data_IF_630378609816
#
_entry.id   IF_630378609816
#
_cell.length_a   1.000
_cell.length_b   1.000
_cell.length_c   1.000
_cell.angle_alpha   90.00
_cell.angle_beta   90.00
_cell.angle_gamma   90.00
#
_symmetry.space_group_name_H-M   'P 1'
#
loop_
_entity.id
_entity.type
_entity.pdbx_description
1 polymer ?
#
# COMPACT_ATOMS: atom_id res chain seq x y z
N UNK A 1 4.30 12.37 -6.41
CA UNK A 1 4.53 12.69 -4.74
C UNK A 1 3.96 13.58 -4.43
N UNK A 2 3.18 13.54 -3.59
CA UNK A 2 2.67 14.61 -2.48
C UNK A 2 3.44 15.28 -1.29
N UNK A 3 4.59 14.54 -1.50
CA UNK A 3 5.59 15.25 -0.32
C UNK A 3 6.88 14.09 -0.77
N UNK A 4 8.00 14.82 -0.80
CA UNK A 4 9.36 13.43 -1.20
C UNK A 4 10.64 14.45 -0.36
N UNK A 5 10.85 14.14 0.53
CA UNK A 5 12.16 14.40 1.10
C UNK A 5 13.57 14.49 0.36
N UNK A 6 14.59 14.83 0.48
CA UNK A 6 15.67 14.22 0.13
C UNK A 6 15.98 12.86 1.13
N UNK A 7 16.66 12.07 -0.46
CA UNK A 7 17.20 11.03 0.42
C UNK A 7 15.60 10.10 0.96
N UNK A 8 14.93 10.19 0.58
CA UNK A 8 13.66 9.29 1.32
C UNK A 8 14.21 8.19 1.47
N UNK A 9 13.52 7.54 3.04
CA UNK A 9 14.00 5.88 3.47
C UNK A 9 12.89 5.18 3.34
N UNK A 10 11.79 5.58 2.82
CA UNK A 10 10.54 4.62 2.67
C UNK A 10 9.55 5.80 1.92
N UNK A 11 8.86 5.29 0.81
CA UNK A 11 7.59 6.01 0.32
C UNK A 11 6.30 5.43 0.93
N UNK A 12 5.07 6.19 1.69
CA UNK A 12 4.06 5.40 1.46
C UNK A 12 3.39 6.00 0.32
N UNK A 13 2.49 5.07 -0.32
CA UNK A 13 1.32 5.18 -1.01
C UNK A 13 0.14 4.82 -0.45
N UNK A 14 -1.03 5.78 -0.67
CA UNK A 14 -2.26 5.11 -0.28
C UNK A 14 -3.21 6.20 -1.71
N UNK A 15 -4.22 5.34 -2.26
CA UNK A 15 -4.92 6.03 -2.83
C UNK A 15 -6.58 5.41 -2.64
N UNK A 16 -7.47 6.33 -3.52
CA UNK A 16 -9.38 5.95 -3.41
C UNK A 16 -9.75 6.45 -4.29
N UNK A 17 -11.47 6.55 -4.14
CA UNK A 17 -12.05 7.18 -4.76
C UNK A 17 -12.16 8.27 -4.61
N UNK A 18 -13.05 9.50 -5.41
CA UNK A 18 -12.96 10.97 -4.78
C UNK A 18 -13.55 10.92 -3.97
N UNK A 19 -14.66 10.18 -3.59
CA UNK A 19 -15.74 10.18 -2.92
C UNK A 19 -14.78 9.86 -1.29
N UNK A 20 -13.72 9.13 -1.65
CA UNK A 20 -13.80 8.54 -0.14
C UNK A 20 -12.67 9.99 0.14
N UNK A 21 -12.04 10.73 -0.64
CA UNK A 21 -10.77 11.60 -0.79
C UNK A 21 -11.67 13.10 -0.54
N UNK A 22 -12.88 13.31 -0.72
CA UNK A 22 -13.59 14.33 -0.66
C UNK A 22 -13.50 15.25 0.93
N UNK A 23 -13.84 16.16 0.72
CA UNK A 23 -13.62 16.91 1.71
C UNK A 23 -13.98 16.18 3.23
N UNK A 24 -13.64 16.44 4.24
CA UNK A 24 -14.05 15.75 5.58
C UNK A 24 -14.19 14.34 5.06
N UNK A 25 -14.05 13.69 4.39
CA UNK A 25 -14.18 12.22 4.31
C UNK A 25 -12.91 11.65 4.77
N UNK A 26 -12.43 10.06 5.15
CA UNK A 26 -11.84 9.82 5.99
C UNK A 26 -10.56 9.51 5.03
N UNK A 27 -10.96 9.24 3.93
CA UNK A 27 -9.38 9.63 3.27
C UNK A 27 -8.61 10.53 3.14
N UNK A 28 -9.10 11.50 2.49
CA UNK A 28 -8.50 13.47 2.66
C UNK A 28 -8.15 13.26 4.47
N UNK A 29 -8.56 13.10 5.69
CA UNK A 29 -8.53 12.85 7.22
C UNK A 29 -6.91 11.97 7.01
N UNK A 30 -7.18 10.92 7.07
CA UNK A 30 -5.49 9.97 6.96
C UNK A 30 -4.83 10.58 6.04
N UNK A 31 -5.25 10.92 4.77
CA UNK A 31 -3.92 11.96 4.38
C UNK A 31 -3.20 12.59 4.48
N UNK A 32 -3.92 13.45 5.90
CA UNK A 32 -3.19 14.71 6.17
C UNK A 32 -2.15 14.21 7.34
N UNK A 33 -3.03 13.02 8.28
CA UNK A 33 -1.99 12.64 9.51
C UNK A 33 -1.20 11.84 9.10
N UNK A 34 -0.89 11.36 7.99
CA UNK A 34 -0.18 10.27 7.16
C UNK A 34 1.11 11.87 6.29
N UNK A 35 0.88 12.68 5.83
CA UNK A 35 1.29 13.96 5.48
C UNK A 35 2.46 14.01 6.85
N UNK A 36 1.75 14.35 8.11
CA UNK A 36 2.75 14.63 9.54
C UNK A 36 3.86 13.37 10.08
N UNK A 37 3.20 12.13 10.02
CA UNK A 37 3.98 11.00 10.23
C UNK A 37 5.10 10.97 9.05
N UNK A 38 5.06 11.29 7.57
CA UNK A 38 5.64 10.96 6.92
C UNK A 38 7.14 12.24 7.19
N UNK A 39 6.40 13.24 6.88
CA UNK A 39 7.69 14.05 7.21
C UNK A 39 8.23 14.04 8.68
N UNK A 40 7.74 13.56 10.21
CA UNK A 40 8.64 13.12 11.21
C UNK A 40 9.27 12.26 10.97
N UNK A 41 9.25 11.02 9.80
CA UNK A 41 9.98 10.43 8.97
C UNK A 41 10.75 10.76 8.28
N UNK A 42 10.87 11.09 7.62
CA UNK A 42 11.60 11.22 6.77
C UNK A 42 11.09 10.29 5.37
N UNK A 43 9.69 9.90 5.44
CA UNK A 43 9.33 9.20 4.10
C UNK A 43 8.67 10.02 3.55
N UNK A 44 8.51 9.80 1.96
CA UNK A 44 8.20 10.09 1.06
C UNK A 44 6.82 9.81 1.08
N UNK A 45 5.67 10.69 0.67
CA UNK A 45 4.02 9.71 0.75
C UNK A 45 3.39 10.47 -0.85
N UNK A 46 2.71 9.34 -1.15
CA UNK A 46 1.96 9.57 -2.55
C UNK A 46 0.43 9.72 -2.35
N UNK A 47 -0.19 10.39 -2.57
CA UNK A 47 -1.98 10.48 -2.39
C UNK A 47 -2.29 10.44 -3.77
N UNK A 48 -3.05 9.12 -3.93
CA UNK A 48 -4.29 9.51 -5.08
C UNK A 48 -5.58 9.40 -4.90
N UNK A 49 -6.30 10.58 -4.89
CA UNK A 49 -7.35 10.94 -4.64
C UNK A 49 -8.30 10.48 -5.60
N UNK A 50 -8.03 10.16 -6.61
CA UNK A 50 -8.75 9.43 -7.73
C UNK A 50 -8.07 7.82 -8.61
N UNK A 51 -7.53 6.54 -7.72
CA UNK A 51 -7.07 5.77 -8.17
C UNK A 51 -7.85 5.08 -9.54
N UNK A 52 -8.95 5.38 -9.34
CA UNK A 52 -10.08 4.89 -10.59
C UNK A 52 -9.93 5.21 -11.92
N UNK A 53 -8.73 6.02 -12.24
CA UNK A 53 -8.64 6.42 -13.78
C UNK A 53 -7.24 5.37 -14.09
N UNK A 54 -6.77 5.01 -13.52
CA UNK A 54 -5.24 4.13 -13.75
C UNK A 54 -6.15 2.80 -14.35
N UNK A 55 -6.95 2.28 -14.57
CA UNK A 55 -7.42 1.16 -15.49
C UNK A 55 -9.16 1.15 -15.51
N UNK A 56 -9.32 0.63 -16.57
CA UNK A 56 -11.14 -0.25 -15.82
C UNK A 56 -11.15 -1.08 -15.15
N UNK A 57 -10.43 -1.86 -14.56
CA UNK A 57 -10.74 -2.71 -13.65
C UNK A 57 -11.90 -1.94 -12.39
N UNK A 58 -11.78 -2.57 -11.67
CA UNK A 58 -12.82 -2.08 -10.28
C UNK A 58 -11.30 -1.20 -9.29
N UNK A 59 -11.52 -0.30 -8.33
CA UNK A 59 -10.19 0.55 -8.57
C UNK A 59 -9.61 0.07 -7.37
N UNK A 60 -10.09 -0.99 -6.52
CA UNK A 60 -8.97 -1.92 -5.48
C UNK A 60 -7.60 -2.44 -6.22
N UNK A 61 -8.01 -2.41 -7.44
CA UNK A 61 -7.09 -3.28 -8.27
C UNK A 61 -6.06 -2.10 -8.68
N UNK A 62 -6.18 -1.13 -8.71
CA UNK A 62 -5.42 0.13 -8.91
C UNK A 62 -4.18 0.56 -8.25
N UNK A 63 -4.23 -0.05 -7.08
CA UNK A 63 -3.26 -0.21 -6.35
C UNK A 63 -2.19 -0.53 -6.99
N UNK A 64 -2.01 -1.59 -8.02
CA UNK A 64 -0.67 -2.09 -8.45
C UNK A 64 0.07 -1.11 -9.70
N UNK A 65 -1.10 -0.43 -10.29
CA UNK A 65 -0.31 0.41 -10.90
C UNK A 65 0.22 1.38 -10.20
N UNK A 66 -0.24 2.14 -9.57
CA UNK A 66 0.47 2.99 -8.07
C UNK A 66 1.65 3.15 -7.81
N UNK A 67 1.94 1.45 -7.78
CA UNK A 67 2.97 0.67 -6.87
C UNK A 67 4.45 0.82 -8.10
N UNK A 68 3.67 0.27 -9.39
CA UNK A 68 4.84 -0.04 -9.99
C UNK A 68 5.36 1.20 -10.66
N UNK A 69 4.40 2.38 -10.33
CA UNK A 69 4.81 3.08 -10.69
C UNK A 69 6.04 4.58 -10.24
N UNK A 70 6.31 3.70 -9.05
CA UNK A 70 6.77 4.80 -7.78
C UNK A 70 7.40 3.13 -6.59
N UNK A 71 8.08 2.51 -7.46
CA UNK A 71 8.80 1.56 -7.08
C UNK A 71 10.04 1.86 -6.70
N UNK A 72 10.49 2.40 -8.06
CA UNK A 72 12.13 2.92 -8.80
C UNK A 72 12.55 4.45 -8.00
N UNK A 73 11.47 4.89 -7.37
CA UNK A 73 11.24 6.49 -7.17
C UNK A 73 12.15 6.08 -5.27
N UNK A 74 11.79 4.69 -4.29
CA UNK A 74 11.92 4.69 -2.81
C UNK A 74 13.07 3.46 -2.59
N UNK A 75 13.61 3.24 -1.86
CA UNK A 75 14.35 1.98 -1.48
C UNK A 75 13.62 1.10 -0.95
N UNK A 76 11.87 1.61 -0.47
CA UNK A 76 10.89 0.75 -0.05
C UNK A 76 9.91 1.68 -0.32
N UNK A 77 8.66 0.65 -0.83
CA UNK A 77 7.45 0.82 -0.55
C UNK A 77 6.27 0.60 -0.18
N UNK A 78 5.71 1.44 0.24
CA UNK A 78 4.38 0.44 1.65
C UNK A 78 3.18 1.44 0.81
N UNK A 79 2.09 0.33 0.54
CA UNK A 79 0.58 0.22 0.42
C UNK A 79 0.03 0.76 1.86
N UNK A 80 -0.67 1.58 2.12
CA UNK A 80 -1.81 1.85 2.91
C UNK A 80 -3.12 1.80 2.43
N UNK A 81 -4.14 1.13 2.27
CA UNK A 81 -5.41 1.28 2.49
C UNK A 81 -6.06 2.71 3.06
N UNK A 82 -7.03 3.85 2.28
CA UNK A 82 -7.23 4.72 3.01
C UNK A 82 -8.28 5.31 4.75
N UNK A 83 -8.28 3.93 4.90
CA UNK A 83 -9.20 3.81 6.27
C UNK A 83 -8.20 2.69 7.03
N UNK A 84 -6.87 2.79 7.18
CA UNK A 84 -5.82 1.94 7.84
C UNK A 84 -5.14 3.55 8.84
N UNK A 85 -5.03 3.86 9.76
CA UNK A 85 -4.95 5.02 10.61
C UNK A 85 -3.53 4.57 11.20
N UNK A 86 -2.57 5.38 11.30
CA UNK A 86 -1.91 5.62 12.22
C UNK A 86 -1.82 5.91 13.38
N UNK A 87 -2.01 5.43 14.60
CA UNK A 87 -2.42 5.32 16.22
C UNK A 87 -0.97 5.77 17.04
N UNK A 88 0.28 5.17 16.55
CA UNK A 88 1.21 5.48 17.58
C UNK A 88 2.21 5.49 16.30
N UNK A 89 2.56 7.13 16.18
CA UNK A 89 3.13 7.67 15.12
C UNK A 89 4.66 8.56 15.68
N UNK A 90 4.71 7.71 17.26
CA UNK A 90 6.42 7.82 17.24
C UNK A 90 7.05 6.20 17.11
N UNK A 91 6.40 5.57 16.41
CA UNK A 91 6.70 4.19 15.90
C UNK A 91 7.15 4.16 14.28
N UNK A 92 8.32 3.19 13.88
CA UNK A 92 8.14 3.68 12.05
C UNK A 92 7.82 2.14 11.85
N UNK A 93 7.86 2.39 10.40
CA UNK A 93 7.18 1.47 9.74
C UNK A 93 7.73 0.24 9.37
N UNK A 94 9.38 0.80 9.54
CA UNK A 94 10.48 -0.76 9.34
C UNK A 94 10.47 -1.53 10.65
N UNK A 95 10.07 -0.83 11.97
CA UNK A 95 10.02 -1.57 13.37
C UNK A 95 8.95 -2.61 13.09
N UNK A 96 7.42 -2.12 12.63
CA UNK A 96 6.73 -2.38 12.34
C UNK A 96 6.61 -3.85 11.37
N UNK A 97 7.53 -3.68 10.13
CA UNK A 97 7.87 -4.93 9.26
C UNK A 97 8.09 -6.02 10.20
N UNK A 98 9.41 -5.29 10.73
CA UNK A 98 10.36 -6.65 11.38
C UNK A 98 9.79 -7.26 12.24
N UNK A 99 8.93 -6.60 13.29
CA UNK A 99 8.96 -7.04 14.38
C UNK A 99 7.20 -7.60 14.42
N UNK A 100 6.24 -7.36 14.00
CA UNK A 100 5.01 -7.64 13.73
C UNK A 100 4.88 -9.18 13.11
N UNK A 101 4.21 -10.34 13.76
CA UNK A 101 4.18 -11.32 13.44
C UNK A 101 2.98 -11.42 12.55
N UNK A 102 3.70 -11.86 11.41
CA UNK A 102 3.31 -11.30 10.13
C UNK A 102 2.21 -13.30 9.76
N UNK A 103 0.72 -13.22 10.40
CA UNK A 103 0.15 -14.31 10.73
C UNK A 103 -1.01 -14.22 9.72
N UNK A 104 -1.47 -13.79 8.99
CA UNK A 104 -2.40 -13.65 8.38
C UNK A 104 -2.95 -13.24 6.75
N UNK A 105 -2.26 -13.92 5.91
CA UNK A 105 -2.17 -13.78 5.04
C UNK A 105 -2.60 -14.98 3.93
N UNK A 106 -2.36 -16.31 4.06
CA UNK A 106 -2.43 -17.72 3.51
C UNK A 106 -1.54 -18.13 2.71
N UNK A 107 -0.17 -17.85 3.18
CA UNK A 107 1.17 -17.35 2.14
C UNK A 107 0.70 -18.62 1.33
N UNK A 108 0.86 -20.01 2.07
CA UNK A 108 1.01 -20.87 1.84
C UNK A 108 0.04 -21.55 0.43
N UNK A 109 -0.90 -20.71 0.48
CA UNK A 109 -1.89 -20.67 -0.52
C UNK A 109 -0.83 -20.10 -2.06
N UNK A 110 -0.23 -19.68 -2.30
CA UNK A 110 0.52 -19.08 -3.00
C UNK A 110 1.91 -19.36 -3.62
N UNK A 111 2.43 -20.08 -2.53
CA UNK A 111 3.73 -20.78 -2.60
C UNK A 111 3.91 -21.72 -3.79
N UNK A 112 3.61 -22.00 -4.83
CA UNK A 112 3.10 -22.57 -6.14
C UNK A 112 3.66 -21.61 -7.25
N UNK A 113 3.05 -20.36 -6.82
CA UNK A 113 3.06 -19.14 -7.80
C UNK A 113 4.60 -18.24 -7.58
N UNK A 114 4.42 -18.54 -6.62
CA UNK A 114 5.80 -17.34 -5.87
C UNK A 114 7.03 -17.93 -6.53
N UNK A 115 8.10 -17.02 -6.77
CA UNK A 115 9.53 -17.63 -7.15
C UNK A 115 10.00 -18.03 -6.31
N UNK A 116 11.23 -19.24 -6.26
CA UNK A 116 11.41 -20.16 -5.44
C UNK A 116 13.07 -19.92 -5.12
N UNK A 117 12.89 -18.49 -5.69
CA UNK A 117 14.38 -17.81 -5.28
C UNK A 117 14.05 -16.38 -5.80
N UNK A 118 14.33 -15.46 -4.46
CA UNK A 118 14.27 -14.33 -4.51
C UNK A 118 15.26 -13.41 -5.80
N UNK A 119 14.55 -12.97 -6.70
CA UNK A 119 15.43 -12.44 -8.13
C UNK A 119 15.08 -10.97 -7.86
N UNK A 120 16.38 -9.87 -8.83
CA UNK A 120 16.24 -8.54 -8.51
C UNK A 120 14.82 -8.01 -8.68
N UNK A 121 13.75 -8.40 -9.82
CA UNK A 121 12.58 -7.83 -9.92
C UNK A 121 11.82 -8.70 -8.85
N UNK A 122 11.85 -9.08 -7.60
CA UNK A 122 10.55 -10.13 -7.06
C UNK A 122 10.51 -9.16 -6.08
N UNK A 123 8.79 -8.57 -5.68
CA UNK A 123 8.02 -7.75 -5.02
C UNK A 123 7.81 -8.69 -4.30
N UNK A 124 7.96 -8.46 -2.68
CA UNK A 124 6.72 -9.19 -1.93
C UNK A 124 5.62 -8.09 -1.56
N UNK A 125 4.50 -8.57 -2.31
CA UNK A 125 3.27 -8.20 -1.63
C UNK A 125 2.48 -8.64 -0.70
N UNK A 126 2.11 -8.07 0.06
CA UNK A 126 1.77 -8.44 1.45
C UNK A 126 0.09 -7.58 1.41
N UNK A 127 -1.10 -8.16 1.53
CA UNK A 127 -2.44 -7.69 1.53
C UNK A 127 -3.33 -9.04 2.42
N UNK A 128 -3.60 -8.38 3.26
CA UNK A 128 -4.48 -9.16 4.38
C UNK A 128 -6.05 -8.42 3.95
N UNK A 129 -6.71 -8.86 2.94
CA UNK A 129 -8.16 -8.82 2.83
C UNK A 129 -8.48 -9.89 3.74
N UNK A 130 -8.65 -9.55 4.96
CA UNK A 130 -9.84 -10.11 5.71
C UNK A 130 -10.80 -9.81 5.87
N UNK A 131 -11.65 -10.76 4.43
CA UNK A 131 -13.10 -11.05 4.32
C UNK A 131 -13.67 -12.34 4.87
N UNK A 132 -14.66 -12.36 5.13
CA UNK A 132 -15.41 -13.70 5.99
C UNK A 132 -16.48 -14.03 4.31
N UNK A 133 -15.81 -14.34 3.42
CA UNK A 133 -16.02 -14.25 1.87
C UNK A 133 -15.31 -15.11 1.12
N UNK A 134 -15.29 -16.64 1.54
CA UNK A 134 -15.14 -17.42 0.39
C UNK A 134 -13.95 -17.45 -0.09
N UNK A 135 -13.45 -19.12 -0.67
CA UNK A 135 -12.69 -19.22 -1.73
C UNK A 135 -13.07 -18.78 -3.34
N UNK A 136 -13.49 -18.01 -3.90
CA UNK A 136 -14.65 -17.85 -4.81
C UNK A 136 -14.73 -16.48 -5.68
N UNK A 137 -13.55 -15.57 -4.84
CA UNK A 137 -13.74 -14.09 -5.09
C UNK A 137 -12.82 -13.86 -6.16
N UNK A 138 -11.61 -14.47 -6.40
CA UNK A 138 -10.23 -14.09 -7.42
C UNK A 138 -10.00 -14.95 -8.20
N UNK A 139 -10.50 -15.09 -9.20
CA UNK A 139 -9.95 -15.57 -10.47
C UNK A 139 -8.49 -14.46 -10.81
N UNK A 140 -7.63 -15.74 -10.46
CA UNK A 140 -6.61 -14.55 -10.89
C UNK A 140 -6.58 -15.20 -12.78
N UNK A 141 -6.53 -13.76 -13.21
CA UNK A 141 -6.57 -14.29 -15.06
C UNK A 141 -5.28 -15.12 -14.93
N UNK A 142 -5.56 -16.76 -15.37
CA UNK A 142 -5.09 -17.38 -16.22
C UNK A 142 -5.28 -17.20 -17.65
N UNK A 143 -5.24 -15.96 -18.64
CA UNK A 143 -4.95 -15.67 -19.91
C UNK A 143 -4.68 -14.24 -20.37
#
# INVERSE_FOLDING_TARGET
WTYFPPEPRLGIAIGGTPEEFATGQYGAQNALMLLQYAKRKGYALYVDKNIGRHSVRHSNWNKLHVLHQLIDDVPMLVWLDPDVVITKPDFSLETLIKQSPCNEVHQTRWEEYLPKEVQDDTFLWLSAADRPGGAGQYEVNTA
#
